data_IF_672145525691
#
_entry.id   IF_672145525691
#
_cell.length_a   1.000
_cell.length_b   1.000
_cell.length_c   1.000
_cell.angle_alpha   90.00
_cell.angle_beta   90.00
_cell.angle_gamma   90.00
#
_symmetry.space_group_name_H-M   'P 1'
#
loop_
_entity.id
_entity.type
_entity.pdbx_description
1 polymer ?
#
# COMPACT_ATOMS: atom_id res chain seq x y z
N UNK A 1 -19.81 13.76 19.25
CA UNK A 1 -18.49 13.01 19.02
C UNK A 1 -17.14 13.79 18.40
N UNK A 2 -15.92 13.29 18.34
CA UNK A 2 -15.31 13.95 17.48
C UNK A 2 -13.53 13.27 17.62
N UNK A 3 -12.92 14.04 17.03
CA UNK A 3 -11.22 13.42 17.35
C UNK A 3 -10.39 14.32 17.22
N UNK A 4 -9.26 14.29 17.31
CA UNK A 4 -8.41 15.02 17.78
C UNK A 4 -7.40 15.24 16.97
N UNK A 5 -6.98 16.55 16.26
CA UNK A 5 -6.44 16.38 15.18
C UNK A 5 -4.86 17.49 15.84
N UNK A 6 -4.08 16.54 15.90
CA UNK A 6 -2.40 16.55 15.83
C UNK A 6 -1.82 17.27 14.82
N UNK A 7 -1.38 18.42 14.94
CA UNK A 7 -0.75 19.42 13.78
C UNK A 7 0.59 19.61 14.19
N UNK A 8 1.30 19.44 15.24
CA UNK A 8 2.26 20.50 15.36
C UNK A 8 3.46 18.94 15.57
N UNK A 9 4.59 19.00 14.87
CA UNK A 9 5.94 17.97 14.67
C UNK A 9 6.00 17.20 16.17
N UNK A 10 5.77 17.99 17.45
CA UNK A 10 6.85 17.69 18.78
C UNK A 10 5.70 16.25 18.78
N UNK A 11 4.30 16.95 18.85
CA UNK A 11 3.10 16.08 19.10
C UNK A 11 2.44 14.48 18.39
N UNK A 12 3.62 15.31 17.01
CA UNK A 12 3.22 13.43 15.90
C UNK A 12 4.07 12.76 16.23
N UNK A 13 5.90 13.19 16.83
CA UNK A 13 6.14 12.74 17.32
C UNK A 13 5.95 11.65 18.72
N UNK A 14 5.39 12.48 19.66
CA UNK A 14 4.50 11.75 20.83
C UNK A 14 4.27 10.43 20.42
N UNK A 15 2.83 11.05 19.72
CA UNK A 15 1.63 10.13 19.58
C UNK A 15 2.28 8.93 18.69
N UNK A 16 3.02 9.18 17.92
CA UNK A 16 3.68 7.88 16.75
C UNK A 16 4.79 7.32 17.83
N UNK A 17 5.33 7.33 19.06
CA UNK A 17 6.22 6.79 19.55
C UNK A 17 5.47 5.80 20.95
N UNK A 18 4.31 6.43 21.36
CA UNK A 18 3.86 6.19 22.56
C UNK A 18 2.55 4.91 22.43
N UNK A 19 3.08 4.09 21.65
CA UNK A 19 2.05 2.73 21.30
C UNK A 19 1.38 1.98 22.11
N UNK A 20 1.59 2.33 23.55
CA UNK A 20 1.00 2.42 24.81
C UNK A 20 -0.57 2.65 24.66
N UNK A 21 -0.71 3.75 24.64
CA UNK A 21 -1.55 5.06 24.80
C UNK A 21 -1.96 5.16 23.52
N UNK A 22 -1.43 4.88 22.35
CA UNK A 22 -1.95 5.24 21.02
C UNK A 22 -2.07 4.05 20.02
N UNK A 23 -3.06 3.32 20.47
CA UNK A 23 -3.34 1.69 19.38
C UNK A 23 -3.48 2.50 18.33
N UNK A 24 -3.19 1.63 16.75
CA UNK A 24 -3.42 1.09 15.71
C UNK A 24 -4.21 0.50 15.61
N UNK A 25 -4.48 -0.58 16.30
CA UNK A 25 -5.44 -1.92 16.23
C UNK A 25 -6.88 -1.31 16.69
N UNK A 26 -7.24 -0.66 17.87
CA UNK A 26 -8.26 -0.44 18.40
C UNK A 26 -9.62 -0.08 17.57
N UNK A 27 -9.11 1.38 16.78
CA UNK A 27 -10.35 1.89 15.71
C UNK A 27 -9.73 1.58 14.34
N UNK A 28 -8.57 0.91 13.71
CA UNK A 28 -7.74 1.37 12.37
C UNK A 28 -6.99 2.59 12.27
N UNK A 29 -6.53 2.49 10.64
CA UNK A 29 -5.83 3.57 10.70
C UNK A 29 -6.78 4.20 9.64
N UNK A 30 -8.17 4.06 9.14
CA UNK A 30 -9.16 4.99 8.45
C UNK A 30 -10.20 5.02 9.41
N UNK A 31 -10.59 6.40 9.52
CA UNK A 31 -11.88 6.95 10.74
C UNK A 31 -12.60 6.61 9.88
N UNK A 32 -14.08 6.28 9.91
CA UNK A 32 -14.89 6.08 9.44
C UNK A 32 -16.37 6.60 10.32
N UNK A 33 -17.39 7.78 9.94
CA UNK A 33 -18.21 8.60 10.50
C UNK A 33 -19.06 7.45 10.83
N UNK A 34 -19.45 6.16 10.42
CA UNK A 34 -20.17 5.05 10.89
C UNK A 34 -19.49 3.66 10.99
N UNK A 35 -20.10 2.70 12.04
CA UNK A 35 -19.85 1.31 12.08
C UNK A 35 -19.62 1.01 10.66
N UNK A 36 -18.77 -0.02 10.42
CA UNK A 36 -19.05 0.03 8.63
C UNK A 36 -19.70 -1.71 8.98
N UNK A 37 -21.02 -1.78 8.09
CA UNK A 37 -21.72 -2.76 8.47
C UNK A 37 -21.46 -3.85 8.16
N UNK A 38 -20.53 -3.79 6.91
CA UNK A 38 -20.27 -5.60 6.96
C UNK A 38 -19.42 -5.29 5.70
N UNK A 39 -17.45 -4.58 6.14
CA UNK A 39 -16.49 -4.71 5.39
C UNK A 39 -15.53 -5.32 5.91
N UNK A 40 -14.87 -5.66 5.27
CA UNK A 40 -13.49 -5.90 5.56
C UNK A 40 -12.56 -5.14 7.19
N UNK A 41 -12.76 -6.14 7.95
CA UNK A 41 -12.10 -5.57 9.41
C UNK A 41 -10.93 -6.21 9.65
N UNK A 42 -10.08 -4.99 9.12
CA UNK A 42 -8.71 -4.53 8.93
C UNK A 42 -7.77 -4.76 10.38
N UNK A 43 -8.48 -4.88 11.49
CA UNK A 43 -8.04 -4.77 12.92
C UNK A 43 -6.95 -5.77 12.91
N UNK A 44 -5.80 -5.67 13.61
CA UNK A 44 -4.95 -6.69 13.92
C UNK A 44 -4.62 -7.59 12.44
N UNK A 45 -5.00 -7.43 11.34
CA UNK A 45 -4.84 -8.21 9.77
C UNK A 45 -4.00 -7.42 9.27
N UNK A 46 -3.97 -6.22 8.83
CA UNK A 46 -2.65 -4.97 8.13
C UNK A 46 -1.93 -4.95 9.04
N UNK A 47 -0.91 -4.60 8.18
CA UNK A 47 0.35 -4.26 9.51
C UNK A 47 0.41 -3.04 9.89
N UNK A 48 -0.86 -2.23 9.43
CA UNK A 48 -0.93 -0.84 9.80
C UNK A 48 -1.64 -0.39 10.76
N UNK A 49 -2.22 -1.78 11.27
CA UNK A 49 -3.66 -1.78 11.93
C UNK A 49 -3.45 -3.15 12.79
N UNK A 50 -1.72 -3.20 13.40
CA UNK A 50 -1.23 -4.23 14.57
C UNK A 50 -0.82 -2.99 15.32
N UNK A 51 -0.76 -3.41 16.84
CA UNK A 51 0.50 -3.05 17.86
C UNK A 51 0.99 -4.05 17.86
N UNK A 52 2.10 -3.69 18.69
CA UNK A 52 3.44 -4.72 19.34
C UNK A 52 2.44 -5.67 20.43
N UNK A 53 2.96 -6.74 20.59
CA UNK A 53 4.05 -7.42 19.95
C UNK A 53 4.16 -7.87 18.55
N UNK A 54 2.84 -8.11 17.56
CA UNK A 54 2.57 -8.30 16.86
C UNK A 54 3.04 -7.68 15.30
N UNK A 55 3.18 -5.90 15.56
CA UNK A 55 3.63 -5.23 14.80
C UNK A 55 5.21 -5.38 14.62
N UNK A 56 5.47 -5.26 15.71
CA UNK A 56 7.22 -5.64 15.86
C UNK A 56 7.61 -7.05 14.83
N UNK A 57 6.96 -8.12 15.04
CA UNK A 57 7.10 -9.15 14.28
C UNK A 57 7.19 -9.49 12.88
N UNK A 58 5.72 -8.39 12.07
CA UNK A 58 5.52 -8.43 11.03
C UNK A 58 6.36 -7.20 10.62
N UNK A 59 7.15 -6.38 11.14
CA UNK A 59 8.11 -5.27 10.81
C UNK A 59 9.56 -6.11 10.42
N UNK A 60 10.09 -6.71 11.24
CA UNK A 60 11.21 -7.88 11.34
C UNK A 60 10.89 -8.50 10.18
N UNK A 61 9.78 -9.18 9.73
CA UNK A 61 9.77 -9.86 8.38
C UNK A 61 10.37 -9.17 7.11
N UNK A 62 9.78 -7.78 7.02
CA UNK A 62 9.35 -7.05 5.85
C UNK A 62 10.85 -5.97 5.88
N UNK A 63 11.33 -6.32 7.14
CA UNK A 63 13.11 -5.69 6.87
C UNK A 63 13.80 -6.32 6.29
N UNK A 64 13.82 -7.58 6.56
CA UNK A 64 15.02 -8.69 5.46
C UNK A 64 14.81 -8.55 4.28
N UNK A 65 13.35 -7.82 3.47
CA UNK A 65 13.67 -7.72 1.81
C UNK A 65 14.14 -6.35 2.28
N UNK A 66 14.31 -5.22 2.65
CA UNK A 66 14.84 -4.22 2.48
C UNK A 66 16.44 -4.59 2.49
N UNK A 67 16.84 -4.43 1.73
CA UNK A 67 19.19 -4.88 1.97
C UNK A 67 19.49 -3.51 0.94
N UNK A 68 20.20 -3.04 1.51
CA UNK A 68 21.53 -1.75 0.42
C UNK A 68 21.17 -2.47 -0.97
N UNK A 69 21.27 -3.68 -0.94
CA UNK A 69 21.26 -4.27 -2.31
C UNK A 69 20.08 -3.84 -3.37
N UNK A 70 19.00 -4.42 -2.54
CA UNK A 70 17.86 -4.60 -3.35
C UNK A 70 17.63 -2.58 -3.44
N UNK A 71 17.59 -2.22 -2.11
CA UNK A 71 17.61 -0.27 -2.60
C UNK A 71 18.44 -0.30 -3.58
N UNK A 72 19.75 -0.26 -3.95
CA UNK A 72 20.49 0.31 -5.17
C UNK A 72 20.09 -0.08 -6.46
N UNK A 73 19.45 -1.46 -6.33
CA UNK A 73 18.65 -2.15 -7.70
C UNK A 73 17.36 -1.13 -7.81
N UNK A 74 16.52 -1.02 -6.92
CA UNK A 74 15.29 0.17 -7.06
C UNK A 74 15.93 1.50 -7.72
N UNK A 75 17.06 1.97 -7.07
CA UNK A 75 17.15 3.23 -7.69
C UNK A 75 17.71 2.92 -9.15
N UNK A 76 18.39 2.54 -9.36
CA UNK A 76 18.77 2.69 -11.35
C UNK A 76 17.19 2.11 -11.61
N UNK A 77 16.68 1.61 -10.83
CA UNK A 77 15.17 0.99 -11.95
C UNK A 77 14.09 2.32 -12.12
N UNK A 78 14.01 2.97 -10.70
CA UNK A 78 13.20 4.29 -10.43
C UNK A 78 13.69 5.64 -11.58
N UNK A 79 14.97 5.70 -11.78
CA UNK A 79 15.97 6.59 -12.38
C UNK A 79 15.63 6.50 -13.61
N UNK A 80 15.41 5.48 -14.54
CA UNK A 80 14.99 4.64 -15.86
C UNK A 80 13.44 5.18 -16.15
N UNK A 81 12.82 4.48 -14.94
CA UNK A 81 11.52 4.98 -14.89
C UNK A 81 10.96 6.25 -15.29
N UNK A 82 11.94 7.34 -14.04
CA UNK A 82 11.64 8.74 -14.35
C UNK A 82 11.71 9.27 -15.45
N UNK A 83 13.12 9.18 -16.17
CA UNK A 83 13.01 9.33 -17.62
C UNK A 83 11.79 9.07 -18.68
N UNK A 84 11.36 8.12 -18.50
CA UNK A 84 10.28 7.40 -19.16
C UNK A 84 9.13 7.98 -18.88
N UNK A 85 8.67 8.58 -17.69
CA UNK A 85 7.86 8.99 -17.19
C UNK A 85 7.50 10.87 -17.89
N UNK A 86 8.64 11.34 -18.01
CA UNK A 86 8.87 12.70 -18.52
C UNK A 86 8.85 12.53 -20.19
N UNK A 87 9.48 11.75 -20.69
CA UNK A 87 9.41 11.42 -21.78
C UNK A 87 7.90 11.24 -22.84
N UNK A 88 7.19 10.61 -21.74
CA UNK A 88 5.97 10.60 -22.36
C UNK A 88 4.98 11.37 -22.35
N UNK A 89 5.08 12.73 -21.45
CA UNK A 89 4.70 14.24 -21.34
C UNK A 89 5.64 15.46 -22.07
N UNK A 90 6.56 15.47 -22.15
CA UNK A 90 7.62 16.37 -22.37
C UNK A 90 7.23 16.65 -23.79
N UNK A 91 6.98 16.14 -25.10
CA UNK A 91 6.58 16.45 -26.43
C UNK A 91 4.75 17.03 -26.47
N UNK A 92 3.89 16.88 -25.36
CA UNK A 92 2.75 17.43 -25.14
C UNK A 92 2.71 18.90 -24.63
N UNK A 93 3.60 19.29 -24.22
CA UNK A 93 4.16 20.73 -23.68
C UNK A 93 3.27 20.94 -22.04
N UNK A 94 2.30 20.15 -21.93
CA UNK A 94 1.69 20.58 -20.52
C UNK A 94 0.85 18.83 -20.28
N UNK A 95 0.41 18.80 -19.45
CA UNK A 95 0.36 17.78 -18.47
C UNK A 95 -0.53 17.66 -17.13
N UNK A 96 -1.92 17.11 -16.99
CA UNK A 96 -1.90 16.83 -15.39
C UNK A 96 -0.45 16.16 -14.45
N UNK A 97 0.00 17.34 -14.04
CA UNK A 97 1.55 16.87 -12.62
C UNK A 97 0.41 15.44 -11.90
N UNK A 98 -0.20 15.79 -11.43
CA UNK A 98 -0.72 14.55 -10.63
C UNK A 98 -0.71 13.09 -11.13
N UNK A 99 -1.59 13.21 -12.49
CA UNK A 99 -2.13 11.91 -13.47
C UNK A 99 -0.70 11.72 -14.04
N UNK A 100 -0.09 12.48 -14.54
CA UNK A 100 0.54 12.08 -15.60
C UNK A 100 2.29 11.67 -15.32
N UNK A 101 2.71 12.42 -13.72
CA UNK A 101 4.06 12.32 -13.45
C UNK A 101 4.15 11.67 -11.91
N UNK A 102 3.78 12.55 -10.68
CA UNK A 102 3.87 12.14 -9.41
C UNK A 102 3.24 10.87 -9.14
N UNK A 103 2.26 10.37 -9.55
CA UNK A 103 1.56 9.38 -9.18
C UNK A 103 2.17 7.74 -9.72
N UNK A 104 2.80 8.31 -11.32
CA UNK A 104 3.17 6.73 -11.55
C UNK A 104 4.43 6.61 -11.10
N UNK A 105 5.42 7.10 -10.79
CA UNK A 105 6.35 6.50 -9.80
C UNK A 105 6.69 5.94 -8.20
N UNK A 106 5.91 6.02 -7.49
CA UNK A 106 5.51 5.80 -6.44
C UNK A 106 4.92 4.22 -6.92
N UNK A 107 4.13 3.96 -7.61
CA UNK A 107 3.30 2.93 -7.76
C UNK A 107 4.26 1.97 -8.51
N UNK A 108 5.12 2.11 -9.79
CA UNK A 108 6.17 1.67 -10.38
C UNK A 108 7.07 0.94 -9.03
N UNK A 109 7.39 2.08 -8.16
CA UNK A 109 8.31 1.59 -7.45
C UNK A 109 7.35 0.26 -6.25
N UNK A 110 6.10 0.48 -5.99
CA UNK A 110 6.26 -0.71 -5.43
C UNK A 110 5.82 -2.08 -5.89
N UNK A 111 5.19 -2.05 -6.96
CA UNK A 111 5.06 -2.71 -7.92
C UNK A 111 6.23 -3.82 -8.35
N UNK A 112 7.32 -3.22 -8.14
CA UNK A 112 8.76 -3.33 -8.24
C UNK A 112 9.33 -3.90 -7.23
N UNK A 113 8.94 -3.46 -5.98
CA UNK A 113 9.82 -3.97 -4.57
C UNK A 113 8.50 -5.80 -4.76
N UNK A 114 7.65 -5.27 -5.06
CA UNK A 114 6.30 -6.54 -4.59
C UNK A 114 6.62 -7.44 -5.79
N UNK A 115 7.03 -7.08 -7.09
CA UNK A 115 7.56 -8.09 -8.44
C UNK A 115 6.15 -8.33 -9.08
N UNK A 116 5.62 -7.36 -9.21
CA UNK A 116 4.41 -7.26 -9.86
C UNK A 116 4.17 -7.49 -11.29
N UNK A 117 3.66 -8.07 -11.98
CA UNK A 117 4.19 -8.17 -13.42
C UNK A 117 3.74 -6.45 -14.58
N UNK A 118 4.99 -6.00 -14.93
CA UNK A 118 4.66 -4.54 -15.85
C UNK A 118 2.72 -4.49 -16.34
N UNK A 119 2.35 -5.45 -16.63
CA UNK A 119 0.83 -5.49 -17.21
C UNK A 119 0.25 -5.48 -16.51
N UNK A 120 -0.04 -6.28 -14.95
CA UNK A 120 -0.79 -6.07 -13.90
C UNK A 120 -0.61 -4.72 -12.92
N UNK A 121 0.36 -3.90 -13.36
CA UNK A 121 0.55 -2.84 -12.67
C UNK A 121 -0.80 -2.18 -12.98
N UNK A 122 -1.44 -1.53 -13.67
CA UNK A 122 -2.03 -0.72 -13.86
C UNK A 122 -3.35 -1.16 -12.99
N UNK A 123 -4.05 -2.54 -12.67
CA UNK A 123 -5.00 -3.06 -12.05
C UNK A 123 -4.66 -2.73 -10.38
N UNK A 124 -3.15 -2.76 -10.17
CA UNK A 124 -2.85 -2.64 -8.27
C UNK A 124 -3.50 -1.56 -8.58
N UNK A 125 -2.78 -0.36 -9.00
CA UNK A 125 -3.53 0.58 -9.39
C UNK A 125 -4.80 1.36 -9.14
N UNK A 126 -5.80 0.66 -10.20
CA UNK A 126 -6.99 1.40 -9.60
C UNK A 126 -7.50 0.33 -8.86
N UNK A 127 -7.33 -0.53 -8.14
CA UNK A 127 -7.86 -1.37 -6.82
C UNK A 127 -7.55 -0.16 -5.56
N UNK A 128 -6.71 0.09 -5.50
CA UNK A 128 -5.33 1.16 -4.52
C UNK A 128 -6.51 2.30 -4.55
N UNK A 129 -6.76 2.82 -5.80
CA UNK A 129 -7.52 3.98 -5.68
C UNK A 129 -8.80 3.67 -5.05
N UNK A 130 -9.41 2.77 -5.65
CA UNK A 130 -10.70 2.39 -5.67
C UNK A 130 -11.11 2.18 -4.15
N UNK A 131 -9.89 1.49 -3.36
CA UNK A 131 -10.41 1.23 -1.76
C UNK A 131 -9.38 2.54 -1.12
N UNK A 132 -9.13 4.17 -1.61
CA UNK A 132 -8.55 4.77 -0.68
C UNK A 132 -9.06 5.96 -0.73
N UNK A 133 -9.83 6.13 -2.02
CA UNK A 133 -10.66 7.16 -2.78
C UNK A 133 -12.06 6.97 -2.37
N UNK A 134 -12.66 5.88 -2.05
CA UNK A 134 -14.21 5.54 -1.58
C UNK A 134 -14.82 6.70 -1.59
N UNK A 135 -14.17 7.79 -0.57
CA UNK A 135 -14.93 9.32 -0.04
C UNK A 135 -14.32 9.95 -0.93
N UNK A 136 -14.33 9.87 -1.81
CA UNK A 136 -13.80 11.70 -3.20
C UNK A 136 -14.37 10.88 -4.25
N UNK A 137 -15.58 11.88 -4.76
CA UNK A 137 -16.26 11.83 -5.42
C UNK A 137 -15.28 11.87 -7.22
N UNK A 138 -14.20 12.03 -7.01
CA UNK A 138 -13.33 12.18 -8.00
C UNK A 138 -12.25 10.75 -8.64
N UNK A 139 -12.92 9.82 -7.65
CA UNK A 139 -11.63 8.43 -7.77
C UNK A 139 -12.93 6.98 -7.83
N UNK A 140 -14.40 7.83 -7.64
CA UNK A 140 -15.34 6.75 -7.61
C UNK A 140 -15.73 6.75 -9.15
N UNK A 141 -16.44 5.73 -9.58
CA UNK A 141 -16.56 5.81 -10.84
C UNK A 141 -18.34 6.09 -12.03
N UNK A 142 -19.21 6.47 -10.39
CA UNK A 142 -20.27 7.34 -10.20
C UNK A 142 -20.01 8.43 -10.17
N UNK A 143 -18.86 9.28 -9.81
CA UNK A 143 -18.92 10.56 -9.41
C UNK A 143 -19.78 10.62 -8.21
N UNK A 144 -19.76 10.29 -7.37
CA UNK A 144 -20.62 10.09 -6.04
C UNK A 144 -19.89 9.09 -5.37
N UNK A 145 -20.06 9.39 -3.82
CA UNK A 145 -19.75 8.53 -2.65
C UNK A 145 -19.76 7.30 -2.89
N UNK A 146 -18.47 6.18 -3.21
CA UNK A 146 -18.42 4.99 -3.89
C UNK A 146 -19.49 4.27 -2.39
N UNK A 147 -20.19 3.42 -3.02
CA UNK A 147 -20.16 2.52 -2.41
C UNK A 147 -19.48 1.64 -1.46
N UNK A 148 -19.62 1.76 -0.79
CA UNK A 148 -18.72 0.48 0.39
C UNK A 148 -18.74 -0.89 -0.10
N UNK A 149 -19.80 -1.28 -1.29
CA UNK A 149 -19.30 -2.47 -2.10
C UNK A 149 -18.44 -2.49 -3.14
N UNK A 150 -18.40 -1.01 -3.48
CA UNK A 150 -16.95 -0.95 -4.35
C UNK A 150 -15.68 -0.94 -3.66
N UNK A 151 -15.57 -0.49 -3.06
CA UNK A 151 -14.09 -0.58 -2.01
C UNK A 151 -13.72 -2.34 -1.47
N UNK A 152 -14.94 -2.73 -1.30
CA UNK A 152 -14.65 -4.08 -0.76
C UNK A 152 -14.37 -5.09 -1.93
N UNK A 153 -14.97 -4.82 -2.91
CA UNK A 153 -15.10 -5.47 -4.03
C UNK A 153 -13.40 -5.36 -4.52
N UNK A 154 -12.90 -4.54 -4.99
CA UNK A 154 -11.58 -3.79 -5.01
C UNK A 154 -10.94 -4.86 -4.12
N UNK A 155 -10.92 -4.69 -2.75
CA UNK A 155 -10.32 -4.99 -1.67
C UNK A 155 -10.02 -6.79 -1.75
N UNK A 156 -11.40 -7.11 -2.54
CA UNK A 156 -11.62 -9.15 -2.51
C UNK A 156 -10.71 -9.44 -3.59
N UNK A 157 -10.75 -8.88 -4.85
CA UNK A 157 -10.23 -8.61 -6.27
C UNK A 157 -8.39 -8.74 -5.90
N UNK A 158 -8.29 -7.41 -4.99
CA UNK A 158 -6.56 -6.92 -4.75
C UNK A 158 -5.82 -8.29 -4.22
N UNK A 159 -6.81 -9.08 -3.24
CA UNK A 159 -6.82 -10.07 -1.91
C UNK A 159 -6.51 -11.22 -3.22
N UNK A 160 -7.52 -11.90 -3.70
CA UNK A 160 -7.32 -12.79 -5.13
C UNK A 160 -5.79 -12.92 -5.97
N UNK A 161 -5.77 -11.61 -6.36
CA UNK A 161 -4.46 -11.10 -7.15
C UNK A 161 -3.31 -11.73 -6.37
N UNK A 162 -3.01 -11.25 -4.69
CA UNK A 162 -2.19 -11.51 -4.35
C UNK A 162 -1.85 -12.86 -3.84
N UNK A 163 -3.07 -13.36 -3.49
CA UNK A 163 -3.00 -15.12 -3.52
C UNK A 163 -2.47 -15.57 -4.87
N UNK A 164 -2.47 -15.23 -6.29
CA UNK A 164 -2.13 -15.62 -7.33
C UNK A 164 -0.81 -15.58 -7.61
N UNK A 165 -0.26 -14.33 -6.98
CA UNK A 165 1.00 -13.99 -7.58
C UNK A 165 1.85 -15.06 -6.11
N UNK A 166 1.35 -14.91 -4.76
CA UNK A 166 2.14 -16.08 -3.93
C UNK A 166 2.22 -17.34 -4.65
N UNK A 167 1.31 -17.47 -5.04
CA UNK A 167 1.36 -19.15 -5.88
C UNK A 167 2.08 -19.16 -6.71
N UNK A 168 2.35 -18.47 -7.92
CA UNK A 168 3.77 -18.35 -8.26
C UNK A 168 5.17 -18.34 -8.89
N UNK A 169 4.90 -17.19 -7.10
CA UNK A 169 6.14 -17.29 -6.57
C UNK A 169 6.72 -18.45 -5.90
N UNK A 170 6.15 -19.90 -5.11
CA UNK A 170 6.34 -20.63 -4.77
C UNK A 170 6.35 -21.50 -5.80
N UNK A 171 5.96 -21.93 -7.00
CA UNK A 171 6.27 -22.48 -8.13
C UNK A 171 7.30 -22.11 -9.00
N UNK A 172 8.14 -20.49 -8.79
CA UNK A 172 8.91 -19.67 -9.08
C UNK A 172 9.72 -18.64 -8.95
N UNK A 173 10.40 -19.05 -7.94
CA UNK A 173 11.30 -18.24 -6.67
C UNK A 173 11.74 -17.19 -7.71
N UNK A 174 11.44 -15.43 -7.24
CA UNK A 174 11.95 -14.55 -7.65
C UNK A 174 12.64 -13.58 -7.31
N UNK A 175 13.63 -12.52 -6.91
CA UNK A 175 14.60 -11.87 -6.05
C UNK A 175 13.76 -10.52 -5.92
N UNK A 176 12.12 -10.80 -5.36
CA UNK A 176 11.40 -9.89 -5.07
C UNK A 176 10.79 -9.98 -3.60
N UNK A 177 9.75 -8.98 -2.61
CA UNK A 177 9.45 -9.01 -1.56
C UNK A 177 8.43 -10.26 -1.17
N UNK A 178 7.51 -10.28 -1.83
CA UNK A 178 7.05 -11.93 -1.88
C UNK A 178 7.53 -13.12 -2.02
N UNK A 179 8.46 -13.06 -2.32
CA UNK A 179 9.54 -14.59 -2.69
C UNK A 179 9.75 -14.66 -1.30
N UNK A 180 10.60 -13.37 -0.64
CA UNK A 180 11.18 -13.40 0.50
C UNK A 180 10.07 -13.28 1.54
N UNK A 181 9.10 -13.05 1.89
CA UNK A 181 8.18 -13.09 2.71
C UNK A 181 7.61 -14.79 2.82
N UNK A 182 7.13 -15.64 1.79
CA UNK A 182 6.65 -16.55 1.53
C UNK A 182 8.07 -17.60 2.41
N UNK A 183 9.02 -17.62 2.36
CA UNK A 183 10.28 -18.30 2.65
C UNK A 183 11.06 -17.63 4.19
N UNK A 184 10.01 -16.99 4.49
CA UNK A 184 10.57 -16.32 6.12
C UNK A 184 9.51 -17.14 7.07
N UNK A 185 10.58 -17.49 8.01
CA UNK A 185 10.54 -17.68 8.87
C UNK A 185 10.81 -17.09 10.40
N UNK A 186 9.53 -17.33 11.36
CA UNK A 186 9.81 -16.12 12.31
C UNK A 186 10.19 -17.42 13.69
N UNK A 187 11.25 -17.52 14.16
CA UNK A 187 11.74 -18.27 15.24
C UNK A 187 11.10 -19.42 15.53
N UNK A 188 10.72 -20.56 14.38
CA UNK A 188 10.14 -21.74 15.21
C UNK A 188 9.16 -21.82 15.04
N UNK A 189 8.26 -21.05 13.77
CA UNK A 189 6.98 -21.36 13.78
C UNK A 189 7.02 -20.96 11.92
#
# INVERSE_FOLDING_TARGET
DGFWNIVTHPDLQQVNRDTATFSSQSEGSLMHDAPTPSGFDSRGKLLIDTDAPLHTRYRRLINKGFTPRMVGLLEQYLQHRAELIVDNVIERGECDFVNDLAMELPLQAIAEIMGVPQNDRRLLFDWTNTMVGSQDPEYTKSGELADMDEATAAAAELYVYVNQLRDERKADPRDDIVTKLINAEIEGD
#
